data_IF_241902116805
#
_entry.id   IF_241902116805
#
_cell.length_a   1.000
_cell.length_b   1.000
_cell.length_c   1.000
_cell.angle_alpha   90.00
_cell.angle_beta   90.00
_cell.angle_gamma   90.00
#
_symmetry.space_group_name_H-M   'P 1'
#
loop_
_entity.id
_entity.type
_entity.pdbx_description
1 polymer ?
#
# COMPACT_ATOMS: atom_id res chain seq x y z
N UNK A 1 18.67 27.74 22.25
CA UNK A 1 18.37 26.83 22.42
C UNK A 1 17.62 27.32 21.02
N UNK A 2 18.02 26.82 19.34
CA UNK A 2 16.74 27.10 18.55
C UNK A 2 15.74 26.23 17.82
N UNK A 3 14.54 25.59 18.49
CA UNK A 3 13.86 24.69 17.65
C UNK A 3 13.77 25.66 16.45
N UNK A 4 14.16 25.19 15.36
CA UNK A 4 13.63 25.18 14.09
C UNK A 4 12.24 24.62 14.06
N UNK A 5 11.21 25.53 13.83
CA UNK A 5 10.24 24.65 13.46
C UNK A 5 10.17 24.16 12.08
N UNK A 6 10.08 22.94 12.31
CA UNK A 6 9.72 22.25 10.12
C UNK A 6 8.63 22.69 9.79
N UNK A 7 8.32 23.19 8.96
CA UNK A 7 7.19 23.58 7.79
C UNK A 7 6.80 22.21 8.11
N UNK A 8 5.27 22.52 8.13
CA UNK A 8 4.35 21.48 8.35
C UNK A 8 4.32 21.27 6.65
N UNK A 9 4.84 19.64 6.23
CA UNK A 9 4.94 18.81 5.13
C UNK A 9 3.36 19.07 4.97
N UNK A 10 3.01 20.14 4.12
CA UNK A 10 1.65 19.86 4.19
C UNK A 10 1.43 19.62 2.56
N UNK A 11 0.24 18.60 1.88
CA UNK A 11 0.51 17.63 0.72
C UNK A 11 0.10 19.06 -0.39
N UNK A 12 0.92 19.19 -1.21
CA UNK A 12 0.75 20.48 -2.30
C UNK A 12 -0.42 19.83 -3.28
N UNK A 13 -1.39 21.28 -3.33
CA UNK A 13 -2.31 21.27 -4.36
C UNK A 13 -1.85 21.16 -5.69
N UNK A 14 -2.64 20.26 -6.26
CA UNK A 14 -2.63 19.75 -7.47
C UNK A 14 -3.73 19.47 -8.62
N UNK A 15 -3.62 20.41 -9.72
CA UNK A 15 -4.14 20.34 -10.40
C UNK A 15 -4.20 19.33 -12.13
N UNK A 16 -4.87 18.20 -11.94
CA UNK A 16 -4.29 17.33 -13.28
C UNK A 16 -5.37 17.89 -13.95
N UNK A 17 -5.07 18.21 -15.64
CA UNK A 17 -5.68 18.41 -16.43
C UNK A 17 -5.70 18.28 -17.49
N UNK A 18 -6.55 18.11 -18.29
CA UNK A 18 -7.05 17.55 -19.93
C UNK A 18 -6.84 16.23 -19.55
N UNK A 19 -6.81 15.06 -18.64
CA UNK A 19 -6.95 13.69 -18.54
C UNK A 19 -8.12 13.04 -18.77
N UNK A 20 -7.53 12.28 -19.12
CA UNK A 20 -8.86 10.48 -19.67
C UNK A 20 -8.59 9.99 -18.08
N UNK A 21 -9.71 10.38 -17.32
CA UNK A 21 -10.12 9.79 -16.00
C UNK A 21 -10.84 8.77 -15.72
N UNK A 22 -10.49 7.47 -15.27
CA UNK A 22 -11.39 6.45 -15.59
C UNK A 22 -11.37 6.43 -13.93
N UNK A 23 -12.96 6.88 -13.15
CA UNK A 23 -13.39 6.95 -11.84
C UNK A 23 -13.43 5.70 -11.27
N UNK A 24 -13.94 4.42 -11.80
CA UNK A 24 -14.43 2.97 -11.77
C UNK A 24 -15.48 3.11 -10.76
N UNK A 25 -16.37 3.97 -10.61
CA UNK A 25 -17.85 4.34 -10.65
C UNK A 25 -18.47 4.40 -11.42
N UNK A 26 -20.03 4.73 -11.18
CA UNK A 26 -21.07 4.29 -11.96
C UNK A 26 -20.75 5.61 -13.01
N UNK A 27 -20.07 6.28 -12.81
CA UNK A 27 -19.64 7.66 -14.24
C UNK A 27 -18.98 7.06 -15.24
N UNK A 28 -18.11 5.66 -15.21
CA UNK A 28 -17.33 5.42 -15.87
C UNK A 28 -16.16 5.88 -16.18
N UNK A 29 -15.62 6.46 -17.44
CA UNK A 29 -14.51 6.91 -17.86
C UNK A 29 -15.13 8.38 -18.60
N UNK A 30 -14.38 9.43 -18.12
CA UNK A 30 -14.57 10.47 -18.43
C UNK A 30 -13.23 11.16 -19.73
N UNK A 31 -13.64 11.25 -20.75
CA UNK A 31 -12.45 11.30 -21.98
C UNK A 31 -11.96 12.79 -21.79
N UNK A 32 -12.03 13.67 -21.33
CA UNK A 32 -11.47 14.64 -21.26
C UNK A 32 -12.14 15.33 -19.73
N UNK A 33 -11.13 15.75 -18.24
CA UNK A 33 -10.98 15.79 -17.32
C UNK A 33 -10.39 16.38 -16.49
N UNK A 34 -10.55 17.48 -15.73
CA UNK A 34 -9.35 17.77 -14.27
C UNK A 34 -9.70 16.97 -13.06
N UNK A 35 -8.67 16.92 -12.69
CA UNK A 35 -8.76 16.37 -10.98
C UNK A 35 -7.94 17.18 -10.30
N UNK A 36 -9.01 17.90 -9.19
CA UNK A 36 -8.21 18.51 -8.05
C UNK A 36 -7.79 18.12 -6.84
N UNK A 37 -6.70 18.35 -6.79
CA UNK A 37 -6.41 17.59 -5.38
C UNK A 37 -6.06 18.33 -4.43
N UNK A 38 -6.51 18.59 -3.01
CA UNK A 38 -6.08 19.41 -2.33
C UNK A 38 -5.66 18.79 -0.78
N UNK A 39 -4.75 18.98 -0.17
CA UNK A 39 -4.65 18.41 1.39
C UNK A 39 -4.76 16.98 1.04
N UNK A 40 -4.39 16.07 -0.14
CA UNK A 40 -4.06 14.92 -0.20
C UNK A 40 -5.05 14.27 -0.67
N UNK A 41 -7.08 14.69 -1.24
CA UNK A 41 -7.84 14.14 -1.37
C UNK A 41 -7.97 15.00 -2.72
N UNK A 42 -8.73 13.82 -3.42
CA UNK A 42 -9.65 14.65 -4.42
C UNK A 42 -10.74 15.49 -3.83
N UNK A 43 -10.48 17.23 -4.49
CA UNK A 43 -11.58 17.89 -3.90
C UNK A 43 -12.70 18.21 -5.23
N UNK A 44 -12.64 18.03 -6.48
CA UNK A 44 -13.06 18.29 -7.39
C UNK A 44 -12.61 17.42 -8.99
N UNK A 45 -13.66 17.12 -9.25
CA UNK A 45 -13.49 15.99 -10.66
C UNK A 45 -14.56 16.41 -11.50
N UNK A 46 -14.13 16.91 -13.06
CA UNK A 46 -14.56 17.51 -13.62
C UNK A 46 -14.26 18.17 -15.29
N UNK A 47 -14.68 18.76 -16.41
CA UNK A 47 -14.13 19.32 -17.34
C UNK A 47 -14.15 20.80 -17.22
N UNK A 48 -12.83 21.44 -17.16
CA UNK A 48 -12.67 22.99 -16.81
C UNK A 48 -12.29 23.91 -16.02
N UNK A 49 -11.87 22.40 -14.67
CA UNK A 49 -12.34 22.91 -13.43
C UNK A 49 -11.08 24.21 -13.14
N UNK A 50 -11.46 25.54 -12.51
CA UNK A 50 -10.53 26.79 -11.71
C UNK A 50 -9.35 26.26 -11.03
N UNK A 51 -8.18 26.57 -11.75
CA UNK A 51 -6.90 26.91 -10.71
C UNK A 51 -6.62 27.72 -9.69
N UNK A 52 -7.06 27.17 -8.33
CA UNK A 52 -6.69 27.89 -6.89
C UNK A 52 -5.41 28.57 -6.76
N UNK A 53 -5.18 29.88 -5.91
CA UNK A 53 -4.18 30.51 -6.21
C UNK A 53 -3.27 29.05 -5.47
N UNK A 54 -1.47 28.76 -5.58
CA UNK A 54 -0.65 28.20 -5.15
C UNK A 54 -0.79 26.56 -5.38
N UNK A 55 -1.35 26.82 -6.48
CA UNK A 55 -1.73 24.95 -6.90
C UNK A 55 -1.15 24.48 -8.25
N UNK A 56 0.00 23.62 -8.20
CA UNK A 56 0.44 23.19 -9.17
C UNK A 56 -0.41 22.54 -10.19
N UNK A 57 -0.15 22.47 -11.77
CA UNK A 57 -0.80 22.12 -12.76
C UNK A 57 0.06 21.36 -13.38
N UNK A 58 -0.49 20.18 -13.80
CA UNK A 58 -0.14 19.15 -14.49
C UNK A 58 -1.28 18.63 -15.92
N UNK A 59 0.03 19.28 -16.79
CA UNK A 59 -1.16 18.68 -18.19
C UNK A 59 -1.16 17.45 -18.84
N UNK A 60 -2.04 16.62 -18.69
CA UNK A 60 -2.29 15.35 -19.15
C UNK A 60 -2.33 14.92 -20.26
N UNK A 61 -2.94 16.45 -20.78
CA UNK A 61 -3.23 15.93 -22.67
C UNK A 61 -3.51 14.52 -23.06
N UNK A 62 -4.58 13.93 -22.65
CA UNK A 62 -5.50 13.03 -22.29
C UNK A 62 -4.95 11.78 -22.15
N UNK A 63 -3.39 11.47 -21.66
CA UNK A 63 -3.15 10.32 -20.93
C UNK A 63 -4.24 10.10 -19.40
N UNK A 64 -4.23 8.63 -19.77
CA UNK A 64 -4.97 8.23 -18.55
C UNK A 64 -4.57 8.32 -17.09
N UNK A 65 -5.63 9.01 -16.22
CA UNK A 65 -5.93 8.65 -14.90
C UNK A 65 -6.41 8.10 -13.73
N UNK A 66 -6.25 6.78 -13.53
CA UNK A 66 -6.45 5.78 -12.50
C UNK A 66 -6.37 6.18 -11.34
N UNK A 67 -7.45 5.71 -10.81
CA UNK A 67 -7.41 4.97 -9.11
C UNK A 67 -5.92 4.27 -9.10
N UNK A 68 -5.21 4.36 -7.69
CA UNK A 68 -4.03 3.59 -7.65
C UNK A 68 -4.16 1.68 -7.53
N UNK A 69 -3.29 1.05 -8.25
CA UNK A 69 -3.78 0.29 -8.60
C UNK A 69 -3.05 -0.87 -7.27
N UNK A 70 -3.70 -2.25 -7.24
CA UNK A 70 -3.77 -2.80 -5.70
C UNK A 70 -2.35 -3.99 -6.39
N UNK A 71 -1.70 -4.13 -5.23
CA UNK A 71 -0.49 -5.14 -5.39
C UNK A 71 -0.93 -6.34 -5.52
N UNK A 72 -2.33 -6.88 -4.64
CA UNK A 72 -2.05 -8.23 -4.58
C UNK A 72 -2.08 -8.94 -3.35
N UNK A 73 -1.71 -10.08 -3.28
CA UNK A 73 -1.04 -10.48 -1.45
C UNK A 73 0.46 -10.56 -1.94
N UNK A 74 1.47 -9.25 -1.04
CA UNK A 74 2.46 -9.18 -0.83
C UNK A 74 2.78 -9.32 0.22
N UNK A 75 4.68 -9.10 0.08
CA UNK A 75 5.13 -8.84 1.43
C UNK A 75 6.69 -7.98 1.32
N UNK A 76 6.02 -6.69 0.99
CA UNK A 76 6.60 -5.53 0.91
C UNK A 76 6.19 -4.66 2.06
N UNK A 77 7.70 -4.25 2.86
CA UNK A 77 7.78 -3.55 3.92
C UNK A 77 8.07 -5.10 4.64
N UNK A 78 7.79 -6.00 4.46
CA UNK A 78 7.93 -7.62 5.34
C UNK A 78 9.61 -8.11 4.99
N UNK A 79 10.24 -7.82 3.84
CA UNK A 79 11.36 -8.33 3.32
C UNK A 79 11.95 -7.34 2.57
N UNK A 80 13.22 -7.34 2.98
CA UNK A 80 14.10 -6.28 2.07
C UNK A 80 14.89 -7.48 1.37
N UNK A 81 15.23 -8.36 1.68
CA UNK A 81 16.43 -9.34 0.57
C UNK A 81 16.04 -10.56 0.65
N UNK A 82 15.29 -11.37 -0.08
CA UNK A 82 14.84 -12.55 0.52
C UNK A 82 15.75 -13.88 1.11
N UNK A 83 16.89 -13.41 0.20
CA UNK A 83 18.16 -14.27 0.59
C UNK A 83 18.17 -14.03 2.16
N UNK A 84 18.28 -13.00 2.62
CA UNK A 84 18.68 -12.56 3.52
C UNK A 84 17.57 -13.05 5.13
N UNK A 85 17.79 -13.61 5.93
CA UNK A 85 16.61 -14.02 7.00
C UNK A 85 16.36 -12.97 7.98
N UNK A 86 17.43 -12.16 8.21
CA UNK A 86 17.25 -11.18 9.35
C UNK A 86 16.46 -10.27 8.67
N UNK A 87 16.27 -10.26 7.26
CA UNK A 87 15.10 -8.96 6.93
C UNK A 87 14.06 -9.83 6.43
N UNK A 88 13.72 -10.57 6.35
CA UNK A 88 12.58 -11.19 5.92
C UNK A 88 11.44 -11.80 7.25
N UNK A 89 10.07 -11.10 7.47
CA UNK A 89 9.52 -11.00 8.47
C UNK A 89 8.29 -11.23 7.87
N UNK A 90 8.09 -11.81 6.84
CA UNK A 90 6.64 -12.18 6.72
C UNK A 90 5.90 -13.94 6.72
N UNK A 91 7.14 -14.39 7.05
CA UNK A 91 6.92 -15.85 8.33
C UNK A 91 7.72 -16.06 9.29
N UNK A 92 7.19 -16.96 9.58
CA UNK A 92 7.20 -17.62 11.33
C UNK A 92 8.45 -18.30 11.23
N UNK A 93 9.61 -17.50 11.23
CA UNK A 93 10.95 -18.89 10.97
C UNK A 93 11.46 -19.36 12.09
N UNK A 94 10.83 -19.18 13.52
CA UNK A 94 11.45 -20.13 14.48
C UNK A 94 11.21 -21.50 14.23
N UNK A 95 12.51 -22.31 14.50
CA UNK A 95 12.48 -23.58 14.01
C UNK A 95 11.32 -24.31 14.48
N UNK A 96 10.78 -24.71 12.93
CA UNK A 96 9.36 -25.54 13.05
C UNK A 96 10.11 -27.03 13.79
N UNK A 97 10.87 -27.01 14.05
CA UNK A 97 11.05 -28.58 15.70
C UNK A 97 10.91 -28.30 16.87
N UNK A 98 10.98 -27.35 17.17
CA UNK A 98 10.66 -27.03 18.66
C UNK A 98 9.29 -26.38 18.68
N UNK A 99 8.35 -26.29 17.87
CA UNK A 99 6.55 -26.30 17.98
C UNK A 99 5.76 -27.15 17.97
N UNK A 100 5.26 -27.70 19.26
CA UNK A 100 4.45 -29.14 18.97
C UNK A 100 3.52 -28.22 18.32
N UNK A 101 2.95 -27.33 17.88
CA UNK A 101 1.75 -26.83 17.27
C UNK A 101 2.01 -25.44 16.04
N UNK A 102 3.23 -26.14 15.18
CA UNK A 102 3.58 -25.15 14.31
C UNK A 102 2.49 -25.00 13.45
N UNK A 103 1.44 -25.72 12.99
CA UNK A 103 0.21 -25.71 12.18
C UNK A 103 -0.94 -24.26 12.49
N UNK A 104 -0.80 -23.91 14.07
CA UNK A 104 -1.76 -23.00 14.43
C UNK A 104 -1.22 -21.81 14.93
N UNK A 105 -1.16 -20.79 14.52
CA UNK A 105 -0.46 -19.68 14.92
C UNK A 105 -1.51 -18.28 14.33
N UNK A 106 -2.60 -18.36 14.84
CA UNK A 106 -3.85 -17.21 14.79
C UNK A 106 -3.10 -16.03 15.33
N UNK A 107 -2.14 -16.16 16.29
CA UNK A 107 -1.34 -14.92 16.92
C UNK A 107 -0.56 -14.10 16.13
N UNK A 108 -0.02 -14.96 14.97
CA UNK A 108 1.14 -14.63 14.07
C UNK A 108 0.88 -12.99 13.56
N UNK A 109 0.70 -12.29 13.69
CA UNK A 109 0.09 -10.64 12.68
C UNK A 109 1.60 -10.13 11.98
N UNK A 110 1.76 -10.55 10.51
CA UNK A 110 2.62 -9.34 10.02
C UNK A 110 2.82 -8.18 9.88
N UNK A 111 1.24 -7.63 10.31
CA UNK A 111 1.34 -6.20 10.17
C UNK A 111 1.99 -5.57 11.22
N UNK A 112 2.35 -6.40 12.28
CA UNK A 112 3.58 -5.51 13.25
C UNK A 112 4.71 -5.72 12.93
N UNK A 113 5.06 -6.26 11.53
CA UNK A 113 6.26 -5.85 11.43
C UNK A 113 6.53 -5.39 10.12
N UNK A 114 5.76 -4.36 9.42
CA UNK A 114 5.31 -3.73 8.67
C UNK A 114 6.56 -2.43 8.71
N UNK A 115 7.43 -2.57 7.60
CA UNK A 115 8.44 -1.58 8.11
C UNK A 115 8.13 -0.15 6.93
N UNK A 116 7.70 0.90 6.78
CA UNK A 116 7.25 2.28 5.97
C UNK A 116 8.00 2.84 5.18
N UNK A 117 9.70 2.49 5.95
CA UNK A 117 11.23 2.62 5.60
C UNK A 117 11.73 1.84 4.32
N UNK A 118 10.57 0.81 4.00
CA UNK A 118 11.39 -0.23 2.92
C UNK A 118 11.47 0.68 1.78
N UNK A 119 12.80 -0.05 0.96
CA UNK A 119 13.29 0.43 -0.10
C UNK A 119 12.54 0.28 -1.41
N UNK A 120 11.48 -1.13 -1.34
CA UNK A 120 10.71 -1.55 -2.26
C UNK A 120 9.09 -0.96 -2.10
N UNK A 121 9.15 -0.07 -1.27
CA UNK A 121 7.95 1.09 -1.25
C UNK A 121 7.92 1.99 -2.47
N UNK A 122 8.87 2.60 -2.69
CA UNK A 122 8.57 3.77 -3.35
C UNK A 122 9.07 2.90 -4.94
N UNK A 123 9.66 1.90 -4.84
CA UNK A 123 9.72 1.50 -6.36
C UNK A 123 8.14 0.95 -6.78
N UNK A 124 7.51 0.13 -5.57
CA UNK A 124 6.15 -0.45 -5.98
C UNK A 124 5.10 0.81 -6.40
N UNK A 125 5.81 1.95 -6.31
CA UNK A 125 4.74 3.25 -6.27
C UNK A 125 5.44 3.81 -7.63
N UNK A 126 6.14 3.61 -8.17
CA UNK A 126 6.77 4.13 -9.48
C UNK A 126 6.21 3.20 -10.54
N UNK A 127 5.56 1.70 -10.47
CA UNK A 127 5.24 1.21 -10.83
C UNK A 127 3.35 0.89 -10.97
N UNK A 128 3.09 2.16 -9.97
CA UNK A 128 2.07 2.88 -9.77
C UNK A 128 0.76 1.81 -8.78
N UNK A 129 1.52 1.15 -7.85
CA UNK A 129 0.91 0.50 -6.52
C UNK A 129 0.68 1.47 -5.78
N UNK A 130 -0.45 1.43 -5.29
CA UNK A 130 -0.66 2.92 -4.24
C UNK A 130 -1.15 1.59 -3.06
N UNK A 131 -1.61 0.40 -2.60
CA UNK A 131 -1.79 -0.25 -2.06
C UNK A 131 -1.69 -1.65 -2.44
N UNK A 132 -1.34 -2.68 -0.99
CA UNK A 132 -1.69 -3.89 -1.41
C UNK A 132 -1.77 -5.00 -0.21
N UNK A 133 -1.74 -5.86 0.41
CA UNK A 133 -2.73 -6.66 1.81
C UNK A 133 -1.23 -7.65 1.87
N UNK A 134 -0.51 -7.11 2.78
CA UNK A 134 0.15 -8.33 3.76
C UNK A 134 -0.06 -9.66 4.48
N UNK A 135 0.66 -10.70 4.02
CA UNK A 135 -0.33 -11.67 4.41
C UNK A 135 1.10 -12.27 4.83
N UNK A 136 0.91 -13.19 5.83
CA UNK A 136 1.57 -14.21 6.17
C UNK A 136 2.31 -15.21 5.39
N UNK A 137 3.80 -15.34 4.70
CA UNK A 137 3.97 -16.43 3.82
C UNK A 137 3.91 -17.62 4.70
N UNK A 138 3.43 -19.02 3.76
CA UNK A 138 3.58 -20.13 4.01
C UNK A 138 4.73 -20.83 3.79
N UNK A 139 5.67 -21.49 4.56
CA UNK A 139 6.87 -22.37 4.15
C UNK A 139 6.23 -24.04 4.02
N UNK A 140 7.13 -24.54 3.69
CA UNK A 140 7.23 -26.05 3.44
C UNK A 140 6.86 -26.74 4.68
N UNK A 141 5.83 -27.14 5.25
CA UNK A 141 5.85 -27.92 6.74
C UNK A 141 5.04 -26.42 7.76
N UNK A 142 4.96 -25.75 7.32
CA UNK A 142 4.77 -24.24 7.99
C UNK A 142 2.82 -24.51 8.48
N UNK A 143 2.49 -23.37 9.21
CA UNK A 143 1.13 -23.16 10.09
C UNK A 143 -0.03 -23.60 9.03
N UNK A 144 -0.93 -24.19 9.04
CA UNK A 144 -2.09 -24.53 8.42
C UNK A 144 -2.51 -23.64 8.15
N UNK A 145 -3.17 -22.84 10.11
CA UNK A 145 -3.27 -20.81 10.05
C UNK A 145 -2.02 -20.42 10.48
N UNK A 146 -2.04 -19.51 9.11
CA UNK A 146 -0.86 -18.70 8.62
C UNK A 146 -0.47 -17.56 9.94
N UNK A 147 -1.67 -17.19 10.48
CA UNK A 147 -1.81 -15.86 11.40
C UNK A 147 -2.63 -14.70 10.69
N UNK A 148 -2.18 -13.60 10.60
CA UNK A 148 -3.23 -12.20 10.68
C UNK A 148 -2.12 -11.14 9.71
N UNK A 149 -2.97 -10.72 8.93
CA UNK A 149 -2.24 -9.58 8.33
C UNK A 149 -3.31 -8.48 7.53
N UNK A 150 -3.72 -7.87 6.59
CA UNK A 150 -3.91 -6.46 6.48
C UNK A 150 -3.46 -5.72 5.51
N UNK A 151 -4.73 -5.09 4.90
CA UNK A 151 -4.08 -3.73 3.71
C UNK A 151 -3.96 -2.87 3.54
N UNK A 152 -2.48 -2.86 3.25
CA UNK A 152 -1.50 -1.31 3.85
C UNK A 152 -1.82 -0.44 2.48
N UNK A 153 -1.53 0.77 2.75
CA UNK A 153 -1.27 2.00 1.75
C UNK A 153 0.53 2.03 1.51
N UNK A 154 0.72 2.42 0.41
CA UNK A 154 1.83 2.19 0.06
C UNK A 154 2.49 3.47 0.50
N UNK A 155 2.34 4.50 1.28
CA UNK A 155 2.53 5.97 1.47
C UNK A 155 4.22 6.17 2.11
N UNK A 156 4.03 5.44 2.72
CA UNK A 156 5.42 5.49 3.99
C UNK A 156 5.03 5.80 4.97
N UNK A 157 3.96 5.87 5.59
CA UNK A 157 3.47 6.24 7.16
C UNK A 157 3.63 4.89 7.69
N UNK A 158 3.94 5.39 9.19
CA UNK A 158 3.58 4.19 10.05
C UNK A 158 2.34 3.68 10.34
N UNK A 159 1.13 4.70 9.69
CA UNK A 159 -0.26 4.21 10.06
C UNK A 159 -0.70 3.82 8.67
N UNK A 160 -0.10 3.37 8.21
CA UNK A 160 -0.15 2.69 6.86
C UNK A 160 -1.32 1.79 6.67
N UNK A 161 -1.39 0.81 7.87
CA UNK A 161 -1.88 -0.54 7.45
C UNK A 161 -3.90 0.15 8.33
N UNK A 162 -4.40 -0.61 7.30
CA UNK A 162 -6.10 -0.40 7.43
C UNK A 162 -6.38 -1.46 8.33
N UNK A 163 -6.98 -0.42 9.85
CA UNK A 163 -7.37 -1.37 10.79
C UNK A 163 -8.54 -1.99 10.31
N UNK A 164 -9.60 -1.51 9.34
CA UNK A 164 -10.81 -2.55 9.16
C UNK A 164 -10.66 -3.60 8.33
N UNK A 165 -9.16 -3.96 7.64
CA UNK A 165 -8.76 -5.04 6.87
C UNK A 165 -8.23 -6.40 7.01
N UNK A 166 -8.16 -6.26 8.52
CA UNK A 166 -7.14 -7.12 9.48
C UNK A 166 -7.93 -8.35 9.42
N UNK A 167 -7.53 -9.54 8.68
CA UNK A 167 -8.04 -10.97 8.00
C UNK A 167 -6.63 -12.01 8.66
N UNK A 168 -7.61 -12.97 8.80
CA UNK A 168 -6.93 -14.15 9.11
C UNK A 168 -6.35 -15.00 7.90
N UNK A 169 -5.35 -15.53 7.69
CA UNK A 169 -5.12 -16.40 6.73
C UNK A 169 -4.96 -17.78 7.09
N UNK A 170 -5.51 -18.42 5.84
CA UNK A 170 -5.72 -19.98 6.52
C UNK A 170 -4.91 -21.00 5.02
N UNK A 171 -3.78 -21.90 5.18
CA UNK A 171 -3.34 -22.41 3.74
C UNK A 171 -4.22 -23.60 3.72
N UNK A 172 -4.63 -23.90 2.34
CA UNK A 172 -5.12 -24.88 1.98
C UNK A 172 -4.17 -25.33 0.47
N UNK A 173 -3.53 -25.98 1.17
CA UNK A 173 -3.23 -26.46 -0.13
C UNK A 173 -1.90 -27.75 0.15
N UNK A 174 -1.78 -28.56 -0.25
CA UNK A 174 -1.16 -29.65 0.22
C UNK A 174 0.23 -29.94 -0.35
N UNK A 175 0.65 -28.89 0.00
CA UNK A 175 2.53 -28.68 0.18
C UNK A 175 3.37 -29.93 1.60
N UNK A 176 2.59 -31.04 1.48
CA UNK A 176 2.65 -31.65 2.32
C UNK A 176 4.45 -32.74 1.78
#
# INVERSE_FOLDING_TARGET
AWLAAMPDSRAQDLLIRGARVHTLTVQGTLPDADVLIRGGRIAALGPALGVPPGTTVIEARGRPVTPGLFGGLTAIGLEEVTLERSTVDSSLSVGASALKDAQWRPEFDVALAYNPDSVLIPVARVEGLTWTVLAPVSVAGGSFVAGQGGAVVLDGREDAILAASRTLFVNVGSDA
#
